data_IF_188745525808
#
_entry.id   IF_188745525808
#
_cell.length_a   1.000
_cell.length_b   1.000
_cell.length_c   1.000
_cell.angle_alpha   90.00
_cell.angle_beta   90.00
_cell.angle_gamma   90.00
#
_symmetry.space_group_name_H-M   'P 1'
#
loop_
_entity.id
_entity.type
_entity.pdbx_description
1 polymer ?
#
# COMPACT_ATOMS: atom_id res chain seq x y z
N UNK A 1 5.43 18.92 4.52
CA UNK A 1 4.59 18.27 3.10
C UNK A 1 3.19 18.19 3.52
N UNK A 2 2.66 18.92 2.93
CA UNK A 2 0.86 19.06 2.92
C UNK A 2 0.68 17.96 2.41
N UNK A 3 -0.25 17.42 3.11
CA UNK A 3 -0.78 15.76 2.14
C UNK A 3 -2.32 16.86 1.98
N UNK A 4 -1.91 15.90 0.88
CA UNK A 4 -3.66 16.93 0.15
C UNK A 4 -5.08 15.68 0.32
N UNK A 5 -6.01 15.69 0.18
CA UNK A 5 -7.33 15.61 0.66
C UNK A 5 -8.32 15.60 -0.06
N UNK A 6 -8.97 14.33 -0.60
CA UNK A 6 -10.43 14.55 -1.54
C UNK A 6 -11.40 13.93 -1.02
N UNK A 7 -12.42 14.38 -1.01
CA UNK A 7 -13.68 13.40 -0.84
C UNK A 7 -14.21 13.33 -1.99
N UNK A 8 -14.93 11.52 -1.93
CA UNK A 8 -15.73 11.60 -2.47
C UNK A 8 -16.94 10.34 -2.08
N UNK A 9 -17.72 10.41 -2.99
CA UNK A 9 -18.91 9.93 -2.69
C UNK A 9 -19.50 8.08 -3.07
N UNK A 10 -19.31 7.47 -2.29
CA UNK A 10 -19.15 5.82 -2.15
C UNK A 10 -20.31 5.44 -1.50
N UNK A 11 -20.89 4.87 -2.41
CA UNK A 11 -22.66 4.35 -2.10
C UNK A 11 -23.27 5.09 -1.41
N UNK A 12 -23.58 5.98 -1.22
CA UNK A 12 -24.01 6.83 -0.58
C UNK A 12 -23.15 7.76 0.52
N UNK A 13 -22.45 7.53 0.81
CA UNK A 13 -21.47 8.28 2.05
C UNK A 13 -20.61 8.80 1.74
N UNK A 14 -19.86 9.89 2.01
CA UNK A 14 -18.47 10.47 2.09
C UNK A 14 -17.62 10.36 2.63
N UNK A 15 -16.72 10.01 1.77
CA UNK A 15 -15.04 9.42 1.86
C UNK A 15 -13.81 10.72 1.84
N UNK A 16 -13.53 10.90 3.17
CA UNK A 16 -12.34 11.86 3.04
C UNK A 16 -10.93 10.64 2.49
N UNK A 17 -10.30 11.28 1.47
CA UNK A 17 -9.49 10.40 0.84
C UNK A 17 -8.13 11.30 1.04
N UNK A 18 -6.86 10.29 1.59
CA UNK A 18 -5.18 11.34 1.18
C UNK A 18 -4.78 10.54 -0.28
N UNK A 19 -4.38 11.71 -0.79
CA UNK A 19 -3.92 11.84 -2.15
C UNK A 19 -2.26 12.28 -2.01
N UNK A 20 -1.58 11.44 -2.96
CA UNK A 20 -0.09 11.83 -3.20
C UNK A 20 -0.47 11.71 -4.92
N UNK A 21 0.58 12.84 -5.04
CA UNK A 21 0.52 13.44 -6.25
C UNK A 21 1.71 13.76 -6.45
N UNK A 22 2.89 13.81 -7.85
CA UNK A 22 4.36 14.58 -7.88
C UNK A 22 3.95 15.96 -8.51
N UNK A 23 2.89 16.86 -8.45
CA UNK A 23 2.91 18.22 -8.36
C UNK A 23 3.32 18.71 -7.56
N UNK A 24 3.16 18.37 -6.35
CA UNK A 24 3.49 18.80 -4.82
C UNK A 24 5.01 18.55 -5.00
N UNK A 25 5.82 19.67 -4.86
CA UNK A 25 7.37 19.43 -4.24
C UNK A 25 7.85 18.56 -3.47
N UNK A 26 7.45 18.42 -1.98
CA UNK A 26 7.21 18.01 -1.00
C UNK A 26 7.35 16.72 -1.18
N UNK A 27 6.06 16.21 -1.90
CA UNK A 27 5.29 14.92 -2.29
C UNK A 27 6.26 14.27 -3.32
N UNK A 28 7.29 15.27 -4.37
CA UNK A 28 8.07 14.99 -4.96
C UNK A 28 9.66 14.36 -4.47
N UNK A 29 9.66 15.25 -3.41
CA UNK A 29 10.69 14.89 -2.84
C UNK A 29 10.61 13.79 -2.01
N UNK A 30 9.78 13.03 -1.49
CA UNK A 30 9.63 11.61 -0.56
C UNK A 30 9.29 10.52 -1.98
N UNK A 31 8.79 10.81 -2.74
CA UNK A 31 8.73 9.99 -3.91
C UNK A 31 10.52 9.67 -4.47
N UNK A 32 11.18 10.73 -4.71
CA UNK A 32 12.48 10.37 -5.33
C UNK A 32 13.25 9.79 -4.09
N UNK A 33 13.07 10.25 -2.95
CA UNK A 33 14.14 9.16 -1.81
C UNK A 33 13.58 7.68 -1.86
N UNK A 34 12.22 7.99 -1.70
CA UNK A 34 11.33 6.41 -1.83
C UNK A 34 11.77 5.43 -3.09
N UNK A 35 11.73 6.11 -4.65
CA UNK A 35 12.27 5.47 -5.23
C UNK A 35 13.91 4.70 -5.71
N UNK A 36 14.70 5.86 -4.58
CA UNK A 36 16.30 5.08 -4.24
C UNK A 36 16.07 3.94 -3.74
N UNK A 37 15.51 3.95 -2.78
CA UNK A 37 15.05 2.71 -2.08
C UNK A 37 14.68 1.64 -2.40
N UNK A 38 13.57 1.70 -3.12
CA UNK A 38 12.85 0.79 -4.24
C UNK A 38 14.01 0.15 -5.12
N UNK A 39 14.98 1.12 -6.09
CA UNK A 39 15.61 0.74 -6.69
C UNK A 39 16.75 -0.37 -6.32
N UNK A 40 17.41 -0.09 -4.54
CA UNK A 40 18.53 -0.57 -3.90
C UNK A 40 17.56 -1.99 -4.22
N UNK A 41 16.68 -2.40 -3.11
CA UNK A 41 15.95 -3.27 -2.91
C UNK A 41 15.66 -3.96 -4.09
N UNK A 42 15.45 -3.66 -5.52
CA UNK A 42 15.09 -4.91 -6.78
C UNK A 42 15.83 -5.74 -6.72
N UNK A 43 17.49 -5.68 -6.78
CA UNK A 43 18.27 -6.82 -6.68
C UNK A 43 18.09 -7.72 -5.99
N UNK A 44 17.61 -7.77 -4.93
CA UNK A 44 17.52 -8.44 -3.81
C UNK A 44 15.98 -9.12 -3.60
N UNK A 45 15.35 -8.91 -4.26
CA UNK A 45 14.10 -9.42 -4.63
C UNK A 45 13.36 -10.83 -5.26
N UNK A 46 13.22 -11.32 -4.90
CA UNK A 46 12.65 -12.81 -5.21
C UNK A 46 12.00 -12.70 -6.58
N UNK A 47 12.57 -13.04 -7.65
CA UNK A 47 12.55 -12.96 -9.07
C UNK A 47 10.79 -13.70 -9.59
N UNK A 48 10.42 -14.40 -8.96
CA UNK A 48 9.39 -14.93 -9.06
C UNK A 48 8.34 -14.33 -8.07
N UNK A 49 6.96 -14.47 -8.88
CA UNK A 49 5.85 -13.71 -7.97
C UNK A 49 5.31 -14.73 -6.93
N UNK A 50 4.26 -14.59 -6.11
CA UNK A 50 3.71 -15.62 -5.16
C UNK A 50 3.47 -17.00 -5.88
N UNK A 51 2.94 -16.69 -7.51
CA UNK A 51 2.38 -17.70 -8.40
C UNK A 51 3.62 -18.44 -8.77
N UNK A 52 4.88 -18.00 -8.76
CA UNK A 52 6.24 -19.26 -8.99
C UNK A 52 6.37 -18.32 -10.63
N UNK A 53 5.61 -17.32 -11.28
CA UNK A 53 6.03 -16.68 -12.04
C UNK A 53 7.72 -16.15 -12.41
N UNK A 54 8.08 -15.88 -13.19
CA UNK A 54 9.44 -15.15 -13.60
C UNK A 54 9.02 -13.95 -13.29
N UNK A 55 9.59 -12.84 -12.83
CA UNK A 55 8.98 -11.45 -13.12
C UNK A 55 10.59 -10.69 -13.85
N UNK A 56 10.77 -10.33 -14.88
CA UNK A 56 12.03 -9.54 -15.66
C UNK A 56 12.08 -8.38 -14.30
N UNK A 57 13.95 -8.06 -14.45
CA UNK A 57 13.80 -7.03 -13.44
C UNK A 57 13.16 -5.51 -13.55
N UNK A 58 13.02 -5.32 -14.62
CA UNK A 58 11.88 -3.96 -14.91
C UNK A 58 10.67 -3.48 -13.74
N UNK A 59 10.39 -4.93 -14.20
CA UNK A 59 8.99 -5.07 -13.86
C UNK A 59 9.02 -4.99 -11.99
N UNK A 60 9.90 -5.68 -11.40
CA UNK A 60 10.41 -5.97 -9.81
C UNK A 60 11.05 -4.38 -9.50
N UNK A 61 11.51 -3.74 -10.46
CA UNK A 61 12.24 -2.58 -9.86
C UNK A 61 10.90 -1.21 -9.92
N UNK A 62 9.79 -1.17 -10.91
CA UNK A 62 8.69 -0.89 -10.91
C UNK A 62 7.54 -0.89 -9.70
N UNK A 63 7.85 -2.29 -9.62
CA UNK A 63 6.63 -2.80 -8.33
C UNK A 63 7.66 -2.13 -6.75
N UNK A 64 8.94 -2.45 -6.54
CA UNK A 64 9.56 -2.10 -5.77
C UNK A 64 9.29 -0.68 -5.20
N UNK A 65 9.51 -0.02 -6.86
CA UNK A 65 9.11 1.93 -6.48
C UNK A 65 8.00 2.14 -6.14
N UNK A 66 7.14 1.43 -6.57
CA UNK A 66 5.81 1.53 -6.01
C UNK A 66 5.45 1.01 -4.68
N UNK A 67 5.99 0.05 -4.19
CA UNK A 67 6.19 -0.73 -2.93
C UNK A 67 6.53 0.25 -2.21
N UNK A 68 7.62 0.49 -2.09
CA UNK A 68 7.81 1.90 -0.77
C UNK A 68 7.87 3.01 -1.37
N UNK A 69 6.96 3.71 -2.36
CA UNK A 69 6.32 5.14 -2.16
C UNK A 69 5.17 5.23 -1.14
N UNK A 70 4.22 3.86 -1.81
CA UNK A 70 3.11 3.35 -0.56
C UNK A 70 3.75 3.57 0.85
N UNK A 71 4.74 2.85 1.45
CA UNK A 71 4.96 2.86 2.53
C UNK A 71 5.44 4.50 3.13
N UNK A 72 6.51 4.90 2.06
CA UNK A 72 6.79 6.62 2.21
C UNK A 72 5.46 7.18 3.00
N UNK A 73 4.75 7.23 1.69
CA UNK A 73 3.40 7.72 2.12
C UNK A 73 2.59 7.65 3.31
N UNK A 74 2.47 6.40 3.21
CA UNK A 74 1.53 6.03 4.53
C UNK A 74 2.31 6.49 5.58
N UNK A 75 3.58 6.17 6.29
CA UNK A 75 4.55 6.94 7.64
C UNK A 75 3.97 8.08 7.69
N UNK A 76 4.25 9.27 6.54
CA UNK A 76 3.74 10.21 6.44
C UNK A 76 2.31 10.68 6.79
N UNK A 77 1.41 10.31 6.46
CA UNK A 77 0.45 10.65 7.16
C UNK A 77 0.06 10.06 8.56
N UNK A 78 0.81 9.33 8.95
CA UNK A 78 0.71 8.61 10.40
C UNK A 78 1.69 9.51 10.77
N UNK A 79 2.93 9.99 10.98
CA UNK A 79 3.46 11.26 11.48
C UNK A 79 3.01 12.71 11.47
N UNK A 80 2.19 12.92 10.70
CA UNK A 80 1.72 14.43 10.23
C UNK A 80 0.15 14.37 11.65
N UNK A 81 -0.40 12.86 11.73
CA UNK A 81 -1.64 12.81 12.18
C UNK A 81 -2.05 12.11 13.68
N UNK A 82 -0.45 11.50 13.94
CA UNK A 82 -0.43 11.44 15.57
C UNK A 82 0.14 11.88 16.17
N UNK A 83 -0.02 11.97 17.75
CA UNK A 83 1.00 12.69 18.06
C UNK A 83 2.46 12.52 18.09
N UNK A 84 3.13 13.25 18.78
CA UNK A 84 4.82 13.88 18.55
C UNK A 84 5.03 12.46 19.52
N UNK A 85 4.04 12.20 20.05
CA UNK A 85 5.19 10.97 21.27
C UNK A 85 5.17 9.64 20.71
N UNK A 86 4.07 9.43 20.00
CA UNK A 86 4.31 8.12 18.90
C UNK A 86 5.55 8.14 17.93
N UNK A 87 6.22 7.70 17.82
CA UNK A 87 7.35 7.13 17.10
C UNK A 87 7.14 6.74 16.31
N UNK A 88 7.16 6.92 14.50
CA UNK A 88 6.84 6.30 13.30
C UNK A 88 7.88 5.98 12.93
N UNK A 89 8.36 4.97 12.78
CA UNK A 89 9.80 4.03 12.22
C UNK A 89 9.10 3.37 10.96
N UNK A 90 10.03 3.99 9.79
CA UNK A 90 9.98 2.74 8.34
C UNK A 90 10.82 2.13 8.51
N UNK A 91 10.83 0.88 8.23
CA UNK A 91 11.85 -0.15 7.87
C UNK A 91 13.10 0.98 7.32
N UNK A 92 13.07 0.68 5.89
CA UNK A 92 13.64 1.29 5.34
C UNK A 92 14.36 2.61 5.21
N UNK A 93 14.09 3.60 6.01
CA UNK A 93 14.78 4.61 6.68
C UNK A 93 16.17 4.08 7.83
N UNK A 94 15.82 3.11 8.40
CA UNK A 94 16.93 2.46 9.69
C UNK A 94 17.62 1.39 8.78
N UNK A 95 17.63 0.72 7.78
CA UNK A 95 18.08 -0.56 7.08
C UNK A 95 19.60 0.06 7.26
N UNK A 96 20.53 -1.23 7.58
CA UNK A 96 21.80 -0.94 7.94
C UNK A 96 22.53 -1.86 6.81
N UNK A 97 21.72 -2.89 6.43
CA UNK A 97 22.38 -4.13 5.80
C UNK A 97 22.14 -3.80 3.69
N UNK A 98 21.80 -2.40 3.63
CA UNK A 98 22.14 -2.49 1.85
C UNK A 98 20.59 -3.05 1.10
N UNK A 99 19.49 -3.47 2.08
CA UNK A 99 18.55 -3.81 1.54
C UNK A 99 18.58 -5.54 1.36
N UNK A 100 19.55 -6.12 1.85
CA UNK A 100 19.93 -7.43 1.13
C UNK A 100 19.05 -8.61 1.58
N UNK A 101 18.79 -8.08 2.92
CA UNK A 101 18.10 -9.37 3.73
C UNK A 101 16.05 -8.59 3.30
N UNK A 102 15.15 -9.60 4.11
CA UNK A 102 14.26 -9.33 3.73
C UNK A 102 13.37 -8.04 5.22
N UNK A 103 12.50 -7.40 4.77
CA UNK A 103 11.86 -6.87 5.43
C UNK A 103 11.35 -7.61 6.46
N UNK A 104 11.64 -6.91 8.21
CA UNK A 104 10.83 -7.13 9.11
C UNK A 104 9.50 -6.81 9.25
N UNK A 105 9.41 -5.42 8.92
CA UNK A 105 7.98 -4.69 8.92
C UNK A 105 8.44 -3.50 8.19
N UNK A 106 7.05 -2.64 7.48
CA UNK A 106 6.78 -2.05 6.57
C UNK A 106 7.23 -0.16 7.68
N UNK A 107 6.19 -0.16 8.48
CA UNK A 107 6.42 0.80 10.00
C UNK A 107 6.24 0.19 11.14
N UNK A 108 6.28 0.58 11.85
CA UNK A 108 6.73 0.27 13.31
C UNK A 108 5.98 2.23 14.14
N UNK A 109 5.23 1.80 14.84
CA UNK A 109 4.62 2.50 15.91
C UNK A 109 4.87 1.93 17.67
N UNK A 110 6.02 3.55 18.29
CA UNK A 110 6.24 3.25 19.29
C UNK A 110 5.63 4.22 20.22
N UNK A 111 5.59 4.07 21.50
CA UNK A 111 5.38 4.65 22.53
C UNK A 111 5.89 3.77 23.99
N UNK A 112 6.91 4.39 24.78
CA UNK A 112 7.67 3.80 25.79
C UNK A 112 7.34 1.96 25.93
N UNK A 113 6.89 1.26 26.10
CA UNK A 113 6.97 0.16 26.20
C UNK A 113 5.63 -0.64 24.93
N UNK A 114 4.99 0.20 24.71
CA UNK A 114 4.15 -0.17 23.37
C UNK A 114 4.55 -0.28 22.25
N UNK A 115 4.26 -1.58 21.54
CA UNK A 115 4.75 -1.39 20.12
C UNK A 115 3.39 -2.18 19.49
N UNK A 116 3.57 -1.40 17.63
CA UNK A 116 2.49 -2.14 16.97
C UNK A 116 2.92 -1.94 15.92
N UNK A 117 2.66 -3.06 14.61
CA UNK A 117 3.22 -3.05 13.51
C UNK A 117 2.19 -2.51 12.34
N UNK A 118 1.94 -2.01 11.22
CA UNK A 118 1.41 -1.19 10.18
C UNK A 118 2.00 -1.92 8.73
N UNK A 119 1.02 -2.57 8.10
CA UNK A 119 1.53 -3.36 7.18
C UNK A 119 1.18 -2.48 5.96
N UNK A 120 1.56 -2.38 4.93
CA UNK A 120 1.18 -1.65 3.95
C UNK A 120 1.05 -1.98 2.61
N UNK A 121 -0.18 -2.79 1.89
CA UNK A 121 -0.45 -3.55 0.65
C UNK A 121 -0.53 -2.75 -0.28
N UNK A 122 0.32 -2.05 -1.33
CA UNK A 122 -0.22 -1.54 -2.53
C UNK A 122 -0.60 -2.31 -3.58
N UNK A 123 -1.92 -1.13 -4.79
CA UNK A 123 -2.31 -2.17 -5.62
C UNK A 123 -2.37 -1.02 -6.38
N UNK A 124 -3.04 -1.39 -8.04
CA UNK A 124 -2.71 -0.15 -8.80
C UNK A 124 -3.97 -0.88 -9.63
N UNK A 125 -4.94 0.26 -10.09
CA UNK A 125 -6.28 0.30 -10.77
C UNK A 125 -6.37 1.18 -11.93
N UNK A 126 -5.61 0.29 -13.30
CA UNK A 126 -5.67 0.94 -14.58
C UNK A 126 -6.76 0.92 -15.04
N UNK A 127 -8.10 0.41 -14.64
CA UNK A 127 -9.14 0.25 -15.62
C UNK A 127 -10.35 1.03 -15.14
N UNK A 128 -10.31 1.14 -13.60
CA UNK A 128 -11.18 2.06 -13.13
C UNK A 128 -10.21 3.61 -12.32
N UNK A 129 -11.15 4.92 -13.27
CA UNK A 129 -9.85 5.75 -13.17
C UNK A 129 -10.22 6.65 -11.74
N UNK A 130 -10.71 6.54 -11.31
CA UNK A 130 -11.50 7.14 -10.14
C UNK A 130 -11.68 6.15 -8.90
N UNK A 131 -11.58 6.65 -7.54
CA UNK A 131 -11.73 6.28 -6.38
C UNK A 131 -13.17 5.48 -5.93
N UNK A 132 -13.75 6.55 -6.56
CA UNK A 132 -15.20 5.93 -6.32
C UNK A 132 -15.53 4.49 -7.24
N UNK A 133 -15.08 4.43 -7.98
CA UNK A 133 -15.33 3.53 -8.69
C UNK A 133 -14.25 1.85 -8.59
N UNK A 134 -13.12 2.12 -7.83
CA UNK A 134 -12.17 1.09 -7.71
C UNK A 134 -13.02 0.69 -5.76
N UNK A 135 -13.34 1.64 -5.02
CA UNK A 135 -14.02 1.06 -3.89
C UNK A 135 -14.64 -0.13 -3.35
N UNK A 136 -15.60 0.45 -4.43
CA UNK A 136 -16.56 -1.19 -4.45
C UNK A 136 -16.38 -2.56 -5.66
N UNK A 137 -15.36 -2.35 -5.79
CA UNK A 137 -14.44 -3.38 -6.71
C UNK A 137 -13.03 -4.11 -6.04
N UNK A 138 -12.50 -3.19 -5.00
CA UNK A 138 -11.34 -3.84 -4.72
C UNK A 138 -11.42 -3.93 -3.17
N UNK A 139 -10.26 -4.69 -3.02
CA UNK A 139 -10.08 -5.74 -1.57
C UNK A 139 -8.69 -5.16 -0.85
N UNK A 140 -9.26 -4.94 0.45
CA UNK A 140 -7.68 -4.76 1.80
C UNK A 140 -7.18 -5.93 1.15
N UNK A 141 -5.87 -6.14 0.87
CA UNK A 141 -4.93 -7.45 1.40
C UNK A 141 -4.47 -7.27 3.39
N UNK A 142 -5.00 -8.66 3.62
CA UNK A 142 -4.64 -9.05 4.81
C UNK A 142 -2.81 -9.80 4.86
N UNK A 143 -2.91 -10.71 5.87
CA UNK A 143 -1.99 -11.90 5.71
C UNK A 143 -2.36 -12.81 4.92
N UNK A 144 -1.49 -13.81 4.33
CA UNK A 144 -1.63 -14.60 3.59
C UNK A 144 -0.68 -15.96 3.66
N UNK A 145 -1.29 -17.28 3.39
CA UNK A 145 -0.56 -18.22 3.02
C UNK A 145 0.12 -18.69 1.63
N UNK A 146 0.95 -19.27 1.77
CA UNK A 146 1.21 -19.99 0.46
C UNK A 146 1.41 -21.52 0.75
N UNK A 147 1.20 -22.18 -0.42
CA UNK A 147 0.99 -23.78 -0.29
C UNK A 147 2.88 -24.29 0.43
N UNK A 148 3.28 -23.58 0.26
CA UNK A 148 4.94 -23.61 0.59
C UNK A 148 5.72 -22.64 1.95
N UNK A 149 4.56 -21.52 2.39
CA UNK A 149 5.44 -21.33 3.75
C UNK A 149 4.31 -21.04 4.43
N UNK A 150 4.91 -21.88 6.20
CA UNK A 150 3.59 -20.69 6.82
C UNK A 150 3.47 -19.58 7.13
N UNK A 151 1.92 -19.36 7.10
CA UNK A 151 1.51 -18.57 6.79
C UNK A 151 2.11 -16.88 7.65
N UNK A 152 1.88 -15.76 7.02
CA UNK A 152 2.73 -14.80 7.23
C UNK A 152 1.92 -14.20 8.62
N UNK A 153 3.30 -13.61 9.13
CA UNK A 153 2.54 -13.01 10.84
C UNK A 153 1.64 -11.85 10.46
N UNK A 154 0.65 -12.16 11.52
CA UNK A 154 -0.53 -11.08 11.66
C UNK A 154 -0.22 -9.77 11.98
N UNK A 155 -0.16 -8.68 11.40
CA UNK A 155 0.30 -7.13 11.91
C UNK A 155 -0.74 -6.50 12.33
N UNK A 156 -0.76 -5.32 13.29
CA UNK A 156 -1.77 -4.90 14.16
C UNK A 156 -2.78 -4.73 13.21
N UNK A 157 -2.17 -3.45 12.75
CA UNK A 157 -2.85 -2.60 11.29
C UNK A 157 -2.51 -3.09 9.89
N UNK A 158 -3.75 -2.18 8.60
CA UNK A 158 -3.33 -2.63 7.73
C UNK A 158 -3.82 -1.31 6.81
N UNK A 159 -2.85 -1.08 5.84
CA UNK A 159 -3.08 0.11 5.05
C UNK A 159 -2.82 0.08 3.77
N UNK A 160 -4.23 0.44 2.95
CA UNK A 160 -4.39 -0.21 1.19
C UNK A 160 -4.04 1.24 0.31
N UNK A 161 -3.12 1.30 0.34
CA UNK A 161 -2.73 2.34 -0.54
C UNK A 161 -3.18 1.73 -2.36
N UNK A 162 -3.87 2.80 -2.86
CA UNK A 162 -3.79 2.37 -4.74
C UNK A 162 -3.56 3.39 -5.19
N UNK A 163 -2.71 3.01 -6.49
CA UNK A 163 -2.26 3.72 -7.75
C UNK A 163 -3.38 3.87 -8.65
N UNK A 164 -3.95 4.78 -8.91
CA UNK A 164 -5.16 4.86 -9.84
C UNK A 164 -4.67 5.77 -10.76
N UNK A 165 -4.95 4.75 -12.11
CA UNK A 165 -4.64 5.77 -13.77
C UNK A 165 -5.71 6.60 -13.72
N UNK A 166 -5.15 7.77 -14.35
CA UNK A 166 -6.13 9.16 -14.39
C UNK A 166 -6.46 9.22 -15.64
N UNK A 167 -5.15 8.85 -16.68
CA UNK A 167 -5.53 9.00 -18.48
C UNK A 167 -6.07 7.50 -18.74
N UNK A 168 -7.15 7.84 -18.91
CA UNK A 168 -8.21 6.80 -19.87
C UNK A 168 -7.59 6.09 -21.12
N UNK A 169 -6.89 7.26 -22.01
CA UNK A 169 -6.04 6.58 -23.03
C UNK A 169 -5.14 5.64 -23.29
N UNK A 170 -4.43 5.32 -21.33
CA UNK A 170 -3.69 4.88 -21.44
C UNK A 170 -3.86 3.27 -21.09
N UNK A 171 -5.40 3.66 -20.67
CA UNK A 171 -6.27 2.10 -20.24
C UNK A 171 -6.49 0.71 -21.38
N UNK A 172 -5.36 0.59 -21.94
CA UNK A 172 -5.63 0.01 -23.22
C UNK A 172 -5.31 -1.56 -23.37
N UNK A 173 -5.54 -2.52 -23.53
CA UNK A 173 -5.28 -3.84 -23.45
C UNK A 173 -3.74 -4.16 -24.16
N UNK A 174 -3.14 -2.82 -24.98
CA UNK A 174 -1.95 -3.16 -25.17
C UNK A 174 -1.01 -2.38 -24.28
N UNK A 175 -1.57 -1.44 -23.79
CA UNK A 175 -0.82 -0.88 -22.40
C UNK A 175 -0.42 -1.59 -21.13
N UNK A 176 -2.16 -2.48 -21.06
CA UNK A 176 -2.09 -2.98 -19.91
C UNK A 176 -0.61 -4.71 -19.76
N UNK A 177 -0.38 -4.95 -20.65
CA UNK A 177 0.77 -5.94 -20.73
C UNK A 177 1.73 -5.44 -20.48
N UNK A 178 2.37 -4.19 -20.92
CA UNK A 178 3.54 -3.52 -20.80
C UNK A 178 3.35 -2.66 -19.15
N UNK A 179 2.38 -2.32 -19.21
CA UNK A 179 1.85 -1.47 -18.05
C UNK A 179 2.71 -2.10 -16.32
N UNK A 180 3.01 -3.61 -15.98
CA UNK A 180 3.66 -3.62 -14.90
C UNK A 180 5.37 -2.97 -15.25
N UNK A 181 5.74 -2.83 -16.07
CA UNK A 181 6.95 -2.63 -16.60
C UNK A 181 7.29 -0.74 -16.59
N UNK A 182 6.60 -0.04 -16.84
CA UNK A 182 5.98 1.31 -16.99
C UNK A 182 5.45 2.01 -15.51
N UNK A 183 5.02 1.45 -14.97
CA UNK A 183 3.85 1.67 -13.82
C UNK A 183 4.55 2.99 -13.15
N UNK A 184 5.95 2.79 -12.54
CA UNK A 184 6.95 4.04 -12.03
C UNK A 184 6.76 5.08 -12.98
N UNK A 185 7.35 4.88 -14.51
CA UNK A 185 7.11 5.76 -15.34
C UNK A 185 5.99 6.74 -15.72
N UNK A 186 4.78 6.29 -15.78
CA UNK A 186 3.51 6.66 -15.74
C UNK A 186 3.20 7.50 -14.59
N UNK A 187 3.48 6.99 -13.25
CA UNK A 187 3.32 7.94 -12.11
C UNK A 187 4.57 8.97 -12.43
N UNK A 188 5.74 9.19 -12.34
CA UNK A 188 6.58 10.13 -12.56
C UNK A 188 5.93 10.99 -13.83
N UNK A 189 5.40 10.99 -15.11
CA UNK A 189 4.33 11.27 -15.45
C UNK A 189 3.46 12.27 -15.16
N UNK A 190 2.72 11.73 -13.87
CA UNK A 190 1.52 12.53 -13.47
C UNK A 190 0.20 11.50 -14.19
N UNK A 191 0.52 10.69 -14.66
CA UNK A 191 -0.91 10.05 -15.41
C UNK A 191 -1.67 8.93 -14.13
N UNK A 192 -0.66 9.00 -13.31
CA UNK A 192 -0.88 8.09 -11.48
C UNK A 192 -1.23 8.54 -10.83
N UNK A 193 -2.47 8.78 -9.97
CA UNK A 193 -2.44 9.22 -8.59
C UNK A 193 -2.57 8.41 -7.06
N UNK A 194 -1.60 8.02 -6.52
CA UNK A 194 -1.71 7.45 -5.13
C UNK A 194 -2.80 7.55 -3.99
N UNK A 195 -3.79 7.12 -3.82
CA UNK A 195 -4.97 7.42 -2.51
C UNK A 195 -4.84 6.48 -1.46
N UNK A 196 -5.06 6.23 -0.41
CA UNK A 196 -5.46 5.73 0.53
C UNK A 196 -6.65 5.08 0.70
N UNK A 197 -7.31 4.15 0.14
CA UNK A 197 -8.37 3.92 0.03
C UNK A 197 -9.27 3.12 0.64
N UNK A 198 -8.42 2.14 2.08
CA UNK A 198 -8.98 1.32 2.65
C UNK A 198 -7.86 1.55 3.70
N UNK A 199 -8.59 0.89 4.87
CA UNK A 199 -8.23 0.74 6.39
C UNK A 199 -8.46 -0.37 7.71
N UNK A 200 -7.61 -0.92 8.07
CA UNK A 200 -8.38 -2.26 9.04
C UNK A 200 -7.04 -2.26 10.05
N UNK A 201 -8.01 -2.78 10.90
CA UNK A 201 -7.05 -3.29 12.21
C UNK A 201 -6.92 -4.88 12.38
N UNK A 202 -6.19 -5.20 12.66
CA UNK A 202 -6.30 -7.02 12.65
C UNK A 202 -7.69 -7.55 12.98
N UNK A 203 -8.12 -7.25 14.32
CA UNK A 203 -9.56 -7.90 14.45
C UNK A 203 -10.57 -7.30 13.11
N UNK A 204 -10.72 -6.39 12.49
CA UNK A 204 -11.23 -5.97 11.37
C UNK A 204 -11.22 -7.26 10.56
N UNK A 205 -10.07 -7.91 10.02
CA UNK A 205 -9.86 -8.89 9.47
C UNK A 205 -10.33 -10.21 10.03
N UNK A 206 -10.20 -10.33 11.40
CA UNK A 206 -10.09 -11.70 12.35
C UNK A 206 -11.55 -11.67 11.93
N UNK A 207 -12.77 -10.81 12.37
CA UNK A 207 -13.57 -10.58 12.47
C UNK A 207 -15.02 -10.59 10.89
N UNK A 208 -14.17 -9.93 10.06
CA UNK A 208 -14.73 -9.81 8.98
C UNK A 208 -14.53 -10.19 7.44
N UNK A 209 -13.01 -10.42 7.71
CA UNK A 209 -12.28 -10.96 6.59
C UNK A 209 -12.66 -12.30 5.85
N UNK A 210 -12.32 -12.40 4.84
CA UNK A 210 -13.04 -13.87 4.00
C UNK A 210 -11.24 -14.28 3.42
N UNK A 211 -11.34 -15.20 3.72
CA UNK A 211 -10.03 -16.27 2.95
C UNK A 211 -10.51 -16.21 1.44
N UNK A 212 -9.49 -15.78 0.48
CA UNK A 212 -9.84 -15.31 -0.67
C UNK A 212 -8.76 -16.14 -1.69
N UNK A 213 -8.98 -16.79 -2.29
CA UNK A 213 -8.06 -17.64 -3.24
C UNK A 213 -7.71 -17.00 -4.37
N UNK A 214 -7.06 -17.78 -5.30
CA UNK A 214 -6.42 -17.78 -6.41
C UNK A 214 -7.59 -16.80 -7.51
N UNK A 215 -8.66 -18.16 -7.61
CA UNK A 215 -9.51 -17.19 -8.56
C UNK A 215 -10.16 -16.33 -9.01
N UNK A 216 -9.90 -15.55 -7.71
CA UNK A 216 -10.43 -14.37 -7.36
C UNK A 216 -9.91 -12.70 -7.30
N UNK A 217 -8.30 -13.46 -7.03
CA UNK A 217 -7.11 -12.12 -7.13
C UNK A 217 -6.35 -12.39 -8.28
N UNK A 218 -6.74 -13.26 -9.11
CA UNK A 218 -5.43 -13.52 -9.91
C UNK A 218 -3.84 -13.61 -9.53
N UNK A 219 -3.49 -14.50 -7.96
CA UNK A 219 -2.29 -14.52 -7.64
C UNK A 219 -2.43 -15.91 -7.75
N UNK A 220 -1.47 -17.00 -8.26
CA UNK A 220 -1.60 -18.47 -7.79
C UNK A 220 -0.50 -18.68 -6.78
N UNK A 221 -1.13 -19.79 -6.29
CA UNK A 221 -0.48 -20.40 -4.49
C UNK A 221 -0.75 -19.60 -3.51
N UNK A 222 -1.72 -18.37 -3.70
CA UNK A 222 -1.36 -17.74 -2.01
C UNK A 222 -2.93 -17.39 -1.93
N UNK A 223 -3.55 -17.48 -0.85
CA UNK A 223 -4.92 -17.24 0.24
C UNK A 223 -4.67 -16.06 0.92
N UNK A 224 -5.16 -15.33 0.99
CA UNK A 224 -4.90 -13.69 2.00
C UNK A 224 -6.36 -13.99 2.35
N UNK A 225 -6.31 -13.20 3.61
CA UNK A 225 -7.46 -12.83 4.35
C UNK A 225 -7.28 -11.49 4.07
N UNK A 226 -8.65 -11.34 3.63
CA UNK A 226 -9.25 -10.02 2.60
C UNK A 226 -10.66 -9.09 2.95
N UNK A 227 -10.82 -7.95 2.91
CA UNK A 227 -12.03 -7.47 3.35
C UNK A 227 -12.35 -6.12 1.89
N UNK A 228 -13.63 -6.18 1.76
CA UNK A 228 -13.90 -5.23 0.48
C UNK A 228 -13.81 -4.21 1.34
N UNK A 229 -13.34 -2.79 0.26
CA UNK A 229 -12.70 -1.25 0.53
C UNK A 229 -13.69 -0.67 0.88
N UNK A 230 -15.28 -1.24 0.28
CA UNK A 230 -16.03 -0.47 1.11
C UNK A 230 -16.78 -1.16 2.29
N UNK A 231 -16.41 -2.34 2.95
CA UNK A 231 -16.36 -2.64 4.25
C UNK A 231 -15.22 -1.94 5.31
N UNK A 232 -13.83 -2.02 4.70
CA UNK A 232 -13.13 -0.68 5.48
C UNK A 232 -13.44 0.40 5.66
N UNK A 233 -12.49 0.54 6.92
CA UNK A 233 -12.06 1.97 7.48
C UNK A 233 -11.84 2.65 6.87
N UNK A 234 -12.18 4.26 7.09
CA UNK A 234 -11.09 4.88 6.46
C UNK A 234 -9.83 5.27 7.09
N UNK A 235 -9.03 6.07 6.92
CA UNK A 235 -7.96 6.39 7.19
C UNK A 235 -7.61 7.09 8.85
N UNK A 236 -9.08 7.82 8.89
CA UNK A 236 -9.04 8.90 9.68
C UNK A 236 -9.87 8.38 10.88
N UNK A 237 -10.83 6.83 10.84
CA UNK A 237 -11.22 6.34 11.81
C UNK A 237 -10.05 5.16 12.11
N UNK A 238 -9.69 4.45 11.48
CA UNK A 238 -7.89 3.52 11.82
C UNK A 238 -6.97 4.69 12.64
N UNK A 239 -6.88 5.43 12.39
CA UNK A 239 -5.65 6.84 13.15
C UNK A 239 -6.42 6.87 14.61
N UNK A 240 -7.58 7.39 14.22
CA UNK A 240 -8.41 7.19 15.48
C UNK A 240 -8.44 6.30 16.60
N UNK A 241 -7.96 5.06 16.30
CA UNK A 241 -8.20 3.82 16.79
C UNK A 241 -6.55 3.50 17.12
N UNK A 242 -5.75 3.80 16.14
CA UNK A 242 -4.33 3.40 17.08
C UNK A 242 -4.03 4.87 18.13
N UNK A 243 -4.52 6.10 18.18
CA UNK A 243 -4.49 6.86 18.88
C UNK A 243 -5.45 6.40 20.31
N UNK A 244 -5.91 6.05 20.73
CA UNK A 244 -6.64 4.95 21.75
C UNK A 244 -6.00 3.64 21.91
N UNK A 245 -5.37 2.86 21.36
CA UNK A 245 -4.48 1.97 21.63
C UNK A 245 -2.91 2.52 22.23
N UNK A 246 -2.63 3.58 21.95
CA UNK A 246 -1.66 4.36 22.66
C UNK A 246 -1.69 5.22 23.46
N UNK A 247 -3.41 5.24 24.23
CA UNK A 247 -3.73 5.90 25.27
C UNK A 247 -4.28 7.74 25.03
N UNK A 248 -4.53 7.84 23.62
CA UNK A 248 -4.60 9.48 22.98
C UNK A 248 -6.22 9.30 22.47
#
# INVERSE_FOLDING_TARGET
MTIQTETVQVNGEQRKLYRFNLQDSEQKALYEHAKQQGLAKAPYTHAADPGGQQRPLIVIEARQILGTTADAFTAQILREQLPEEIEVVRYDDIRTDNFERNDLFDIQLKRGDTEKIVEVRSSIALFLPTPARVIPQFRLLGWYSTANKSGEEKRDYYFQPVFILRDRTLATDANARTFPSKSSHYFEQGYIDLYMLGCATRKDLEDNGKETSEKELLQTDAVYQTLKLNQTRTADDLISIIKKDFGY
#
